data_IF_116690581146
#
_entry.id   IF_116690581146
#
_cell.length_a   1.000
_cell.length_b   1.000
_cell.length_c   1.000
_cell.angle_alpha   90.00
_cell.angle_beta   90.00
_cell.angle_gamma   90.00
#
_symmetry.space_group_name_H-M   'P 1'
#
loop_
_entity.id
_entity.type
_entity.pdbx_description
1 polymer ?
#
# COMPACT_ATOMS: atom_id res chain seq x y z
N UNK A 1 3.01 -9.80 -1.04
CA UNK A 1 2.45 -10.77 -1.72
C UNK A 1 2.39 -12.03 -2.71
N UNK A 2 3.28 -11.69 -3.72
CA UNK A 2 3.76 -12.70 -4.40
C UNK A 2 4.21 -13.71 -3.54
N UNK A 3 4.91 -13.38 -2.54
CA UNK A 3 5.47 -14.54 -1.54
C UNK A 3 4.55 -15.63 -0.66
N UNK A 4 3.66 -14.62 0.04
CA UNK A 4 2.30 -15.21 0.46
C UNK A 4 1.68 -16.02 -0.19
N UNK A 5 1.32 -15.17 -1.78
CA UNK A 5 0.92 -16.48 -2.20
C UNK A 5 1.63 -17.86 -2.96
N UNK A 6 3.18 -17.86 -2.86
CA UNK A 6 3.86 -19.20 -3.24
C UNK A 6 3.75 -20.14 -1.83
N UNK A 7 3.53 -19.31 -0.18
CA UNK A 7 3.28 -19.97 0.86
C UNK A 7 1.82 -20.96 0.83
N UNK A 8 1.05 -21.00 -0.94
CA UNK A 8 -0.22 -21.66 -0.65
C UNK A 8 -1.54 -20.67 -0.01
N UNK A 9 -1.15 -19.53 0.29
CA UNK A 9 -2.16 -18.75 0.61
C UNK A 9 -2.64 -17.99 -0.43
N UNK A 10 -4.05 -18.03 -0.95
CA UNK A 10 -4.80 -17.61 -1.91
C UNK A 10 -5.44 -16.60 -2.29
N UNK A 11 -5.41 -15.89 -0.76
CA UNK A 11 -5.84 -14.63 -0.13
C UNK A 11 -6.40 -13.95 -1.98
N UNK A 12 -7.68 -13.31 -1.66
CA UNK A 12 -8.15 -12.65 -3.01
C UNK A 12 -8.22 -10.79 -1.91
N UNK A 13 -7.62 -9.98 -2.73
CA UNK A 13 -7.07 -8.67 -2.68
C UNK A 13 -8.29 -8.20 -2.99
N UNK A 14 -9.14 -6.90 -1.81
CA UNK A 14 -10.45 -6.01 -2.16
C UNK A 14 -9.74 -4.47 -3.06
N UNK A 15 -10.68 -4.37 -3.67
CA UNK A 15 -9.63 -2.69 -4.31
C UNK A 15 -11.63 -2.37 -3.97
N UNK A 16 -10.78 -0.83 -2.84
CA UNK A 16 -11.71 0.01 -2.29
C UNK A 16 -11.58 1.28 -2.62
N UNK A 17 -12.47 1.94 -3.78
CA UNK A 17 -12.03 3.13 -3.92
C UNK A 17 -12.81 4.66 -3.65
N UNK A 18 -12.35 5.60 -2.76
CA UNK A 18 -13.25 6.58 -2.54
C UNK A 18 -14.68 7.32 -3.82
N UNK A 19 -15.92 7.38 -3.48
CA UNK A 19 -16.31 7.95 -4.06
C UNK A 19 -16.40 9.63 -4.30
N UNK A 20 -15.30 9.77 -5.45
CA UNK A 20 -15.52 11.03 -6.24
C UNK A 20 -15.95 11.13 -7.08
N UNK A 21 -16.86 11.50 -7.29
CA UNK A 21 -17.72 12.16 -8.83
C UNK A 21 -17.52 11.82 -10.16
N UNK A 22 -16.60 10.74 -10.28
CA UNK A 22 -16.35 10.06 -11.42
C UNK A 22 -16.34 8.61 -11.31
N UNK A 23 -17.60 7.87 -11.42
CA UNK A 23 -17.75 6.09 -10.94
C UNK A 23 -17.67 5.55 -12.17
N UNK A 24 -17.92 6.01 -13.21
CA UNK A 24 -17.56 5.55 -14.95
C UNK A 24 -16.52 5.73 -15.40
N UNK A 25 -15.58 6.75 -14.56
CA UNK A 25 -13.65 6.66 -15.29
C UNK A 25 -13.83 5.57 -14.51
N UNK A 26 -13.44 5.66 -12.77
CA UNK A 26 -13.20 4.13 -12.37
C UNK A 26 -13.06 2.59 -12.22
N UNK A 27 -14.86 2.84 -12.42
CA UNK A 27 -15.19 1.75 -13.27
C UNK A 27 -13.94 0.94 -14.50
N UNK A 28 -14.34 1.67 -15.65
CA UNK A 28 -13.14 1.86 -16.67
C UNK A 28 -11.98 1.37 -15.98
N UNK A 29 -11.09 2.19 -15.18
CA UNK A 29 -10.00 1.97 -14.60
C UNK A 29 -9.42 0.39 -13.71
N UNK A 30 -10.89 0.60 -13.31
CA UNK A 30 -10.51 -0.96 -12.74
C UNK A 30 -11.09 -2.04 -13.58
N UNK A 31 -11.68 -2.44 -14.67
CA UNK A 31 -11.80 -2.89 -15.91
C UNK A 31 -10.57 -3.28 -16.42
N UNK A 32 -9.89 -2.23 -16.89
CA UNK A 32 -8.39 -2.11 -17.28
C UNK A 32 -7.19 -2.92 -16.59
N UNK A 33 -7.48 -2.58 -14.45
CA UNK A 33 -6.60 -3.32 -13.92
C UNK A 33 -7.03 -4.54 -14.04
N UNK A 34 -8.00 -4.85 -14.50
CA UNK A 34 -7.94 -7.02 -14.44
C UNK A 34 -7.51 -7.50 -15.60
N UNK A 35 -7.76 -6.47 -16.79
CA UNK A 35 -7.48 -7.34 -18.57
C UNK A 35 -5.61 -6.65 -18.60
N UNK A 36 -5.33 -5.61 -17.98
CA UNK A 36 -3.49 -5.14 -18.41
C UNK A 36 -3.60 -5.34 -17.06
N UNK A 37 -3.48 -5.03 -16.25
CA UNK A 37 -2.67 -4.83 -15.14
C UNK A 37 -2.38 -3.57 -15.06
N UNK A 38 -1.40 -3.35 -13.95
CA UNK A 38 -1.53 -1.55 -13.83
C UNK A 38 0.31 -1.87 -13.92
N UNK A 39 0.76 -0.42 -14.08
CA UNK A 39 2.31 0.05 -14.80
C UNK A 39 3.41 -0.72 -13.69
N UNK A 40 3.15 -1.30 -12.84
CA UNK A 40 3.70 -2.42 -12.04
C UNK A 40 3.41 -3.55 -11.59
N UNK A 41 2.39 -4.16 -13.16
CA UNK A 41 2.42 -5.69 -12.30
C UNK A 41 0.72 -5.71 -12.78
N UNK A 42 0.54 -7.00 -12.84
CA UNK A 42 -0.82 -7.87 -13.17
C UNK A 42 -1.43 -8.31 -12.08
N UNK A 43 -2.48 -7.36 -11.72
CA UNK A 43 -3.12 -7.79 -10.07
C UNK A 43 -4.27 -8.91 -10.22
N UNK A 44 -3.35 -10.25 -10.09
CA UNK A 44 -4.19 -11.56 -10.42
C UNK A 44 -5.30 -11.88 -9.42
N UNK A 45 -4.86 -11.55 -8.50
CA UNK A 45 -6.19 -12.03 -7.28
C UNK A 45 -7.11 -10.75 -6.69
N UNK A 46 -7.86 -10.09 -7.12
CA UNK A 46 -9.30 -9.33 -7.20
C UNK A 46 -10.12 -10.47 -6.69
N UNK A 47 -10.62 -9.62 -5.33
CA UNK A 47 -12.13 -10.76 -4.79
C UNK A 47 -13.23 -10.80 -5.93
N UNK A 48 -13.90 -9.34 -6.23
CA UNK A 48 -14.63 -9.27 -7.45
C UNK A 48 -14.42 -7.93 -8.05
N UNK A 49 -15.34 -6.88 -8.27
CA UNK A 49 -15.91 -5.81 -8.41
C UNK A 49 -14.95 -4.74 -7.45
N UNK A 50 -14.58 -3.50 -8.09
CA UNK A 50 -14.01 -2.50 -6.79
C UNK A 50 -15.20 -2.03 -5.76
N UNK A 51 -15.04 -2.13 -4.80
CA UNK A 51 -16.48 -1.33 -3.55
C UNK A 51 -16.03 0.23 -3.84
N UNK A 52 -16.86 0.80 -4.51
CA UNK A 52 -16.90 2.26 -4.32
C UNK A 52 -17.66 2.26 -3.05
N UNK A 53 -17.36 3.32 -2.01
CA UNK A 53 -17.88 3.58 -0.54
C UNK A 53 -16.98 4.63 -0.39
N UNK A 54 -18.22 5.68 0.35
CA UNK A 54 -17.80 7.02 0.97
C UNK A 54 -17.00 6.75 2.22
N UNK A 55 -15.94 7.98 1.72
CA UNK A 55 -14.42 7.83 2.87
C UNK A 55 -14.74 8.78 4.50
N UNK A 56 -16.49 9.02 3.81
CA UNK A 56 -16.87 9.69 4.89
C UNK A 56 -17.66 8.85 5.98
N UNK A 57 -17.79 7.67 5.31
CA UNK A 57 -18.31 6.57 6.48
C UNK A 57 -17.44 5.23 6.57
N UNK A 58 -16.79 4.79 6.13
CA UNK A 58 -15.72 4.04 5.07
C UNK A 58 -14.93 3.80 6.43
N UNK A 59 -14.79 3.18 7.83
CA UNK A 59 -13.77 2.91 8.78
C UNK A 59 -12.52 2.82 8.15
N UNK A 60 -12.66 1.98 7.19
CA UNK A 60 -11.87 1.11 6.57
C UNK A 60 -10.54 2.24 5.78
N UNK A 61 -11.49 2.70 5.36
CA UNK A 61 -11.16 4.09 3.93
C UNK A 61 -10.25 5.16 5.29
N UNK A 62 -10.67 5.60 5.86
CA UNK A 62 -10.38 6.08 7.28
C UNK A 62 -8.94 5.88 7.76
N UNK A 63 -9.18 4.76 8.02
CA UNK A 63 -7.87 4.07 8.33
C UNK A 63 -6.52 3.99 7.75
N UNK A 64 -6.94 4.00 6.46
CA UNK A 64 -6.33 4.00 4.83
C UNK A 64 -5.47 5.22 5.08
N UNK A 65 -6.22 6.49 5.22
CA UNK A 65 -6.44 7.80 5.13
C UNK A 65 -5.04 7.89 6.72
N UNK A 66 -5.16 7.37 7.47
CA UNK A 66 -4.48 7.55 8.45
C UNK A 66 -3.27 6.88 8.64
N UNK A 67 -3.08 5.75 8.10
CA UNK A 67 -1.89 5.04 7.73
C UNK A 67 -0.62 6.07 6.47
N UNK A 68 -1.55 6.70 5.58
CA UNK A 68 -0.83 7.26 4.46
C UNK A 68 -0.35 8.95 5.08
N UNK A 69 -1.07 9.47 5.74
CA UNK A 69 -1.01 10.49 6.51
C UNK A 69 0.27 10.46 7.49
N UNK A 70 0.30 9.50 8.28
CA UNK A 70 1.67 8.96 9.15
C UNK A 70 3.07 8.97 8.43
N UNK A 71 3.10 8.11 7.33
CA UNK A 71 3.79 7.71 6.20
C UNK A 71 4.10 9.19 5.86
N UNK A 72 3.64 9.69 5.48
CA UNK A 72 3.76 11.29 4.75
C UNK A 72 4.24 12.26 5.74
N UNK A 73 3.75 12.14 6.83
CA UNK A 73 4.24 12.78 7.96
C UNK A 73 5.82 12.60 8.89
N UNK A 74 6.58 11.13 8.48
CA UNK A 74 7.27 10.48 8.79
C UNK A 74 8.15 10.82 7.77
N UNK A 75 8.16 11.20 6.82
CA UNK A 75 9.26 11.65 5.79
C UNK A 75 9.56 13.07 5.26
N UNK A 76 8.32 13.32 5.17
CA UNK A 76 8.63 14.88 4.92
C UNK A 76 8.17 16.04 6.28
N UNK A 77 7.69 15.63 7.44
CA UNK A 77 8.39 16.27 8.45
C UNK A 77 9.12 15.83 9.55
N UNK A 78 9.80 14.66 9.02
CA UNK A 78 10.21 13.71 9.83
C UNK A 78 9.91 13.62 11.60
N UNK A 79 8.24 13.92 11.11
CA UNK A 79 7.72 13.56 12.57
C UNK A 79 7.26 11.87 12.81
N UNK A 80 8.10 11.40 13.35
CA UNK A 80 7.98 9.80 13.55
C UNK A 80 6.31 9.15 14.53
N UNK A 81 5.50 10.12 15.32
CA UNK A 81 4.78 10.18 16.39
C UNK A 81 3.82 9.21 15.50
N UNK A 82 3.10 9.56 14.95
CA UNK A 82 2.30 8.71 14.39
C UNK A 82 2.57 7.61 13.23
N UNK A 83 3.96 7.77 13.14
CA UNK A 83 4.58 6.18 12.29
C UNK A 83 4.56 4.99 12.92
N UNK A 84 4.90 5.61 14.23
CA UNK A 84 5.99 4.53 15.04
C UNK A 84 4.93 3.32 15.52
N UNK A 85 3.36 4.01 16.00
CA UNK A 85 2.63 3.04 16.40
C UNK A 85 2.41 2.25 15.50
N UNK A 86 2.36 2.09 13.98
CA UNK A 86 1.95 1.14 12.69
C UNK A 86 3.14 0.70 12.26
N UNK A 87 4.34 0.87 12.21
CA UNK A 87 5.30 0.62 12.31
C UNK A 87 5.98 -0.59 12.02
N UNK A 88 5.03 -1.12 13.63
CA UNK A 88 5.29 -3.25 13.05
C UNK A 88 4.53 -3.96 12.52
N UNK A 89 3.38 -2.91 12.17
CA UNK A 89 1.97 -3.67 11.13
C UNK A 89 2.47 -4.05 10.08
N UNK A 90 4.24 -3.38 9.55
CA UNK A 90 4.31 -3.89 7.73
C UNK A 90 5.12 -5.52 8.03
N UNK A 91 4.39 -5.57 6.85
CA UNK A 91 5.18 -6.96 6.78
C UNK A 91 6.94 -7.17 6.76
N UNK A 92 7.17 -8.10 7.16
CA UNK A 92 9.00 -8.52 7.20
C UNK A 92 8.46 -9.65 7.05
N UNK A 93 10.21 -10.17 6.72
CA UNK A 93 10.36 -11.43 6.16
C UNK A 93 12.03 -11.47 6.26
N UNK A 94 12.83 -11.95 6.32
CA UNK A 94 14.74 -12.23 5.98
C UNK A 94 14.79 -11.02 7.10
N UNK A 95 14.27 -9.86 7.77
CA UNK A 95 14.83 -8.74 8.33
C UNK A 95 14.68 -7.71 7.00
N UNK A 96 13.92 -8.35 5.95
CA UNK A 96 13.98 -7.36 5.20
C UNK A 96 12.14 -7.16 5.31
N UNK A 97 12.01 -5.33 5.08
CA UNK A 97 10.34 -4.60 5.43
C UNK A 97 9.77 -4.50 4.00
N UNK A 98 9.27 -5.07 4.20
CA UNK A 98 8.08 -5.40 2.42
C UNK A 98 6.79 -3.83 2.80
N UNK A 99 6.07 -3.78 1.98
CA UNK A 99 4.90 -3.05 1.70
C UNK A 99 5.08 -1.65 2.32
N UNK A 100 6.16 -1.17 2.57
CA UNK A 100 7.26 0.21 2.67
C UNK A 100 8.54 0.32 1.77
N UNK A 101 8.70 1.30 1.14
CA UNK A 101 9.68 1.45 0.56
C UNK A 101 10.19 3.28 0.23
N UNK A 102 11.39 3.43 0.39
CA UNK A 102 11.21 4.67 0.19
C UNK A 102 12.58 4.80 -0.71
N UNK A 103 11.57 5.44 -1.94
CA UNK A 103 12.49 5.51 -3.23
C UNK A 103 13.08 6.82 -3.31
N UNK A 104 14.59 7.13 -3.04
CA UNK A 104 15.25 8.16 -2.69
C UNK A 104 16.96 7.87 -3.54
N UNK A 105 17.53 9.14 -4.19
CA UNK A 105 18.68 9.35 -4.61
C UNK A 105 19.73 10.57 -4.17
N UNK A 106 18.59 10.81 -2.81
CA UNK A 106 19.67 12.17 -2.71
C UNK A 106 20.33 11.77 -1.22
N UNK A 107 20.12 10.74 -0.33
CA UNK A 107 20.48 10.76 1.10
C UNK A 107 20.89 9.26 1.25
N UNK A 108 21.93 8.65 0.67
CA UNK A 108 22.53 7.19 0.48
C UNK A 108 22.69 6.66 1.37
N UNK A 109 22.66 7.52 3.06
CA UNK A 109 23.11 7.15 3.95
C UNK A 109 21.94 7.52 4.92
N UNK A 110 20.90 7.20 4.35
CA UNK A 110 19.39 7.29 4.92
C UNK A 110 19.09 6.23 5.87
N UNK A 111 18.85 6.19 7.34
CA UNK A 111 18.55 5.54 8.32
C UNK A 111 17.25 4.98 8.58
N UNK A 112 16.30 5.27 7.80
CA UNK A 112 15.04 4.91 7.83
C UNK A 112 14.39 3.44 8.05
N UNK A 113 13.49 3.28 8.38
CA UNK A 113 13.28 1.46 8.59
C UNK A 113 13.04 0.99 7.28
N UNK A 114 12.73 1.67 6.52
CA UNK A 114 12.64 1.05 4.88
C UNK A 114 14.03 0.82 4.18
N UNK A 115 14.70 1.95 4.35
CA UNK A 115 16.40 1.95 3.89
C UNK A 115 17.34 0.65 4.70
N UNK A 116 16.83 0.56 6.09
CA UNK A 116 17.88 -0.31 6.91
C UNK A 116 17.71 -1.22 6.49
N UNK A 117 16.13 -1.80 6.21
CA UNK A 117 15.88 -3.30 6.24
C UNK A 117 16.04 -4.06 4.70
N UNK A 118 17.15 -3.12 4.02
CA UNK A 118 17.33 -3.20 2.33
C UNK A 118 18.71 -3.14 2.50
N UNK A 119 19.58 -2.45 3.25
CA UNK A 119 20.77 -2.88 3.89
C UNK A 119 21.78 -3.84 3.68
N UNK A 120 21.47 -5.03 4.37
CA UNK A 120 22.18 -6.28 4.58
C UNK A 120 21.49 -7.41 3.83
N UNK A 121 21.03 -6.92 1.84
CA UNK A 121 20.92 -7.33 1.53
C UNK A 121 21.26 -7.85 0.25
#
# INVERSE_FOLDING_TARGET
>A
LRRIRGEGDRQRGLLILDESAQETTLQRMAREFRTLGTRWGVIRNLAEIPLFVNSRVSRVVQLADHVAYAVFRRYEARDAQYFDIIASKFDSADGVLHGLAHKQTVDPNCMCIACMSRRSS
#
